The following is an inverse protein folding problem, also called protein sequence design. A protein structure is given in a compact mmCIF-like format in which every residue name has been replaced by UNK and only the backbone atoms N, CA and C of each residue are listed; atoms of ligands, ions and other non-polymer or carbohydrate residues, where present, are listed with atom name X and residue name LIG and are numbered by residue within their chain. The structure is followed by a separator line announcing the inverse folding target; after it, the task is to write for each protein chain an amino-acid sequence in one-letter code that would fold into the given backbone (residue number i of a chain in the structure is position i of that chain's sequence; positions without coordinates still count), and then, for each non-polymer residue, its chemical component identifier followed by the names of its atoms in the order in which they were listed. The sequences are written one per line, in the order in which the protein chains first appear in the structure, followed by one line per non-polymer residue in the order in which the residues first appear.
data_IF_191774879638
#
_entry.id   IF_191774879638
#
_cell.length_a   1.000
_cell.length_b   1.000
_cell.length_c   1.000
_cell.angle_alpha   90.00
_cell.angle_beta   90.00
_cell.angle_gamma   90.00
#
_symmetry.space_group_name_H-M   'P 1'
#
loop_
_entity.id
_entity.type
_entity.pdbx_description
1 polymer ?
#
# COMPACT_ATOMS: atom_id res chain seq x y z
N UNK A 1 -23.65 -1.26 -19.90
CA UNK A 1 -23.64 -0.59 -18.53
C UNK A 1 -22.39 -1.21 -17.57
N UNK A 2 -21.87 -1.98 -18.13
CA UNK A 2 -20.67 -3.13 -17.64
C UNK A 2 -19.41 -2.43 -16.84
N UNK A 3 -18.73 -1.62 -17.62
CA UNK A 3 -17.37 -1.07 -17.32
C UNK A 3 -17.28 0.01 -16.15
N UNK A 4 -18.43 0.80 -15.93
CA UNK A 4 -18.55 1.68 -15.00
C UNK A 4 -18.17 1.37 -13.37
N UNK A 5 -18.77 0.13 -13.87
CA UNK A 5 -19.00 -0.77 -12.22
C UNK A 5 -17.51 -1.47 -11.91
N UNK A 6 -16.87 -2.01 -13.01
CA UNK A 6 -15.63 -2.38 -12.49
C UNK A 6 -14.70 -1.77 -11.97
N UNK A 7 -14.67 -0.42 -12.86
CA UNK A 7 -13.83 1.09 -12.84
C UNK A 7 -13.73 1.17 -11.14
N UNK A 8 -15.01 1.35 -10.73
CA UNK A 8 -15.49 2.08 -9.21
C UNK A 8 -15.12 0.81 -8.32
N UNK A 9 -15.66 -0.98 -8.83
CA UNK A 9 -14.86 -1.93 -7.88
C UNK A 9 -13.61 -1.98 -7.60
N UNK A 10 -12.63 -1.10 -8.73
CA UNK A 10 -10.90 -1.42 -8.80
C UNK A 10 -10.39 -0.37 -7.75
N UNK A 11 -11.53 1.08 -7.67
CA UNK A 11 -11.04 2.32 -6.80
C UNK A 11 -11.64 1.92 -5.76
N UNK A 12 -12.59 0.98 -5.26
CA UNK A 12 -12.65 1.25 -3.90
C UNK A 12 -11.78 -0.29 -3.39
N UNK A 13 -11.26 -1.40 -3.92
CA UNK A 13 -10.22 -2.09 -3.61
C UNK A 13 -8.82 -1.28 -3.74
N UNK A 14 -8.79 -0.50 -4.46
CA UNK A 14 -7.45 0.35 -4.01
C UNK A 14 -7.68 1.27 -2.84
N UNK A 15 -8.75 2.02 -2.82
CA UNK A 15 -9.23 2.57 -1.31
C UNK A 15 -8.65 1.96 -0.12
N UNK A 16 -9.07 0.42 0.17
CA UNK A 16 -9.03 0.10 1.00
C UNK A 16 -7.42 -0.66 1.20
N UNK A 17 -7.04 -1.06 -0.13
CA UNK A 17 -5.80 -1.43 -0.14
C UNK A 17 -4.93 -0.46 0.34
N UNK A 18 -4.85 1.20 0.24
CA UNK A 18 -4.38 2.12 0.66
C UNK A 18 -4.49 2.58 2.42
N UNK A 19 -5.48 2.01 2.35
CA UNK A 19 -6.56 2.12 4.30
C UNK A 19 -5.63 0.84 4.96
N UNK A 20 -5.37 0.44 4.29
CA UNK A 20 -4.48 -1.14 4.95
C UNK A 20 -3.13 -0.50 5.35
N UNK A 21 -2.59 -0.58 4.10
CA UNK A 21 -1.01 0.15 4.24
C UNK A 21 -1.36 0.88 5.04
N UNK A 22 -1.67 2.08 5.39
CA UNK A 22 -1.69 2.93 6.21
C UNK A 22 -1.45 2.61 7.47
N UNK A 23 -2.29 1.60 7.93
CA UNK A 23 -3.19 1.40 9.17
C UNK A 23 -1.60 0.59 9.78
N UNK A 24 -1.11 -0.35 8.80
CA UNK A 24 0.27 -1.33 9.11
C UNK A 24 0.87 -0.47 9.32
N UNK A 25 1.00 0.64 8.34
CA UNK A 25 2.42 1.83 8.82
C UNK A 25 2.41 2.72 9.93
N UNK A 26 0.92 2.93 10.81
CA UNK A 26 0.83 3.29 11.51
C UNK A 26 1.58 2.55 12.81
N UNK A 27 1.29 1.18 12.77
CA UNK A 27 1.59 -0.20 13.56
C UNK A 27 3.05 -0.06 13.50
N UNK A 28 3.48 -0.35 12.20
CA UNK A 28 4.93 -0.17 11.87
C UNK A 28 5.84 0.65 12.56
N UNK A 29 5.28 2.02 11.86
CA UNK A 29 6.19 3.08 13.11
C UNK A 29 6.66 2.61 14.25
N UNK A 30 5.87 1.84 15.14
CA UNK A 30 5.97 1.81 16.50
C UNK A 30 7.57 1.08 16.58
N UNK A 31 8.04 0.12 15.57
CA UNK A 31 8.76 -1.07 15.66
C UNK A 31 10.20 -0.25 14.54
N UNK A 32 9.63 0.51 14.14
CA UNK A 32 11.04 1.51 13.59
C UNK A 32 11.32 1.31 12.18
N UNK A 33 9.72 0.29 11.30
CA UNK A 33 9.94 0.31 10.02
C UNK A 33 9.14 0.83 9.24
N UNK A 34 9.15 2.43 9.72
CA UNK A 34 7.85 3.35 8.71
C UNK A 34 8.52 3.44 7.55
N UNK A 35 7.74 3.40 6.60
CA UNK A 35 7.84 3.68 5.24
C UNK A 35 6.92 5.01 4.62
N UNK A 36 7.77 6.11 4.31
CA UNK A 36 7.53 7.40 3.66
C UNK A 36 6.41 6.87 2.68
N UNK A 37 4.94 6.17 2.90
CA UNK A 37 3.59 6.32 2.11
C UNK A 37 3.04 7.97 2.10
N UNK A 38 3.16 8.23 0.69
CA UNK A 38 2.38 9.05 -0.14
C UNK A 38 1.57 9.07 -1.06
N UNK A 39 0.48 9.63 -1.64
CA UNK A 39 -0.38 9.22 -2.28
C UNK A 39 -0.21 8.77 -3.70
N UNK A 40 0.72 8.95 -3.96
CA UNK A 40 1.52 8.29 -5.76
C UNK A 40 2.29 7.14 -5.04
N UNK A 41 3.02 6.38 -4.08
CA UNK A 41 3.42 4.98 -3.80
C UNK A 41 2.35 4.14 -3.32
N UNK A 42 1.17 4.62 -2.34
CA UNK A 42 -0.15 3.99 -1.86
C UNK A 42 -0.66 3.73 -3.28
N UNK A 43 -1.22 4.87 -4.08
CA UNK A 43 -2.02 4.19 -4.42
C UNK A 43 -1.33 3.14 -5.75
N UNK A 44 -0.04 3.31 -6.45
CA UNK A 44 0.89 1.78 -7.07
C UNK A 44 0.69 0.91 -6.44
N UNK A 45 0.75 0.72 -5.14
CA UNK A 45 1.02 -0.47 -4.41
C UNK A 45 -0.62 -0.70 -3.93
N UNK A 46 -1.24 0.31 -3.80
CA UNK A 46 -3.32 -0.41 -3.20
C UNK A 46 -3.51 -1.23 -4.79
N UNK A 47 -3.18 -0.43 -6.04
CA UNK A 47 -3.22 -1.59 -7.02
C UNK A 47 -2.28 -2.68 -7.51
N UNK A 48 -1.80 -2.57 -6.85
CA UNK A 48 -0.61 -3.91 -7.00
C UNK A 48 -1.35 -4.65 -5.72
N UNK A 49 -1.82 -4.47 -4.71
CA UNK A 49 -2.43 -5.30 -3.70
C UNK A 49 -1.17 -5.76 -2.76
N UNK A 50 -1.39 -7.00 -2.34
CA UNK A 50 -0.41 -7.90 -1.83
C UNK A 50 1.25 -7.95 -2.49
N UNK A 51 1.10 -8.21 -3.28
CA UNK A 51 2.42 -8.13 -4.02
C UNK A 51 3.47 -6.72 -3.91
N UNK A 52 2.62 -5.64 -4.40
CA UNK A 52 3.09 -4.46 -3.83
C UNK A 52 3.58 -4.12 -2.33
N UNK A 53 2.88 -4.66 -1.77
CA UNK A 53 2.77 -3.95 0.06
C UNK A 53 4.20 -5.28 0.60
N UNK A 54 4.48 -6.16 -0.35
CA UNK A 54 5.37 -6.94 0.54
C UNK A 54 6.81 -6.48 -0.48
N UNK A 55 7.10 -5.70 -1.82
CA UNK A 55 7.92 -5.08 -2.48
C UNK A 55 7.94 -3.75 -1.39
N UNK A 56 7.22 -3.21 -0.90
CA UNK A 56 7.31 -2.13 -0.29
C UNK A 56 7.91 -2.34 0.60
N UNK A 57 7.60 -3.05 1.73
CA UNK A 57 8.06 -3.84 3.14
C UNK A 57 9.24 -4.35 2.93
N UNK A 58 9.95 -5.28 2.07
CA UNK A 58 11.04 -5.88 1.67
C UNK A 58 12.28 -4.92 1.53
N UNK A 59 11.87 -3.65 0.85
CA UNK A 59 12.62 -2.50 0.61
C UNK A 59 12.84 -1.86 1.80
N UNK A 60 12.27 -1.68 2.64
CA UNK A 60 11.75 -0.72 3.86
C UNK A 60 13.18 -2.13 5.14
N UNK A 61 12.74 -2.45 5.19
CA UNK A 61 13.49 -4.20 5.93
C UNK A 61 15.11 -3.58 5.30
N UNK A 62 14.70 -3.87 3.70
CA UNK A 62 16.64 -3.82 3.15
C UNK A 62 16.96 -2.43 3.63
N UNK A 63 16.37 -1.13 3.45
CA UNK A 63 17.25 -0.03 3.52
C UNK A 63 17.72 0.22 5.26
N UNK A 64 16.62 -0.87 5.99
CA UNK A 64 16.77 -0.76 7.80
C UNK A 64 18.39 -1.39 8.11
N UNK A 65 18.80 -2.36 7.42
CA UNK A 65 19.74 -3.28 7.60
C UNK A 65 20.94 -3.20 6.85
N UNK A 66 20.71 -2.21 5.88
CA UNK A 66 22.23 -1.86 4.91
C UNK A 66 22.34 -0.18 5.44
#
# INVERSE_FOLDING_TARGET
MKPVKKVLLVLIRGCIGLGAIYGFNFILKGLGLFVGLNIVNGFVVGILGVPGFLLLYSLALVDKFL
#
